data_IF_941172319608
#
_entry.id   IF_941172319608
#
_cell.length_a   1.000
_cell.length_b   1.000
_cell.length_c   1.000
_cell.angle_alpha   90.00
_cell.angle_beta   90.00
_cell.angle_gamma   90.00
#
_symmetry.space_group_name_H-M   'P 1'
#
loop_
_entity.id
_entity.type
_entity.pdbx_description
1 polymer ?
#
# COMPACT_ATOMS: atom_id res chain seq x y z
N UNK A 1 -1.83 4.70 -17.89
CA UNK A 1 -2.33 2.83 -18.04
C UNK A 1 -3.46 2.10 -17.96
N UNK A 2 -3.91 1.77 -18.21
CA UNK A 2 -5.03 1.06 -18.09
C UNK A 2 -5.07 -0.60 -17.74
N UNK A 3 -5.32 -1.37 -16.72
CA UNK A 3 -5.50 -2.50 -15.88
C UNK A 3 -6.55 -3.11 -17.06
N UNK A 4 -5.52 -4.53 -17.06
CA UNK A 4 -5.79 -5.93 -17.70
C UNK A 4 -7.01 -6.45 -17.17
N UNK A 5 -8.21 -6.30 -17.54
CA UNK A 5 -9.20 -7.31 -16.99
C UNK A 5 -9.28 -8.81 -17.27
N UNK A 6 -8.80 -9.16 -18.69
CA UNK A 6 -8.28 -10.36 -19.19
C UNK A 6 -7.46 -11.30 -19.19
N UNK A 7 -6.46 -10.93 -18.19
CA UNK A 7 -5.65 -11.84 -17.97
C UNK A 7 -5.05 -11.33 -16.59
N UNK A 8 -4.14 -12.25 -15.74
CA UNK A 8 -3.66 -12.09 -14.60
C UNK A 8 -2.57 -10.77 -15.08
N UNK A 9 -2.51 -9.73 -13.77
CA UNK A 9 -1.41 -8.80 -14.16
C UNK A 9 -0.45 -8.77 -13.04
N UNK A 10 0.94 -8.58 -13.74
CA UNK A 10 2.11 -8.80 -12.95
C UNK A 10 2.01 -7.86 -11.67
N UNK A 11 2.40 -7.84 -10.37
CA UNK A 11 2.33 -6.89 -9.04
C UNK A 11 3.23 -7.43 -8.56
N UNK A 12 4.11 -6.35 -7.92
CA UNK A 12 4.98 -6.14 -6.56
C UNK A 12 3.96 -4.95 -5.60
N UNK A 13 4.21 -5.38 -4.36
CA UNK A 13 3.36 -4.83 -3.03
C UNK A 13 4.74 -4.13 -2.69
N UNK A 14 4.77 -2.94 -1.99
CA UNK A 14 5.80 -2.28 -1.09
C UNK A 14 4.67 -1.86 -0.03
N UNK A 15 5.22 -2.73 1.32
CA UNK A 15 4.08 -2.02 2.31
C UNK A 15 4.95 -1.98 3.97
N UNK A 16 4.48 -1.84 4.69
CA UNK A 16 5.15 -1.44 6.17
C UNK A 16 3.94 -1.93 6.79
N UNK A 17 3.89 -3.53 6.75
CA UNK A 17 2.86 -4.33 6.91
C UNK A 17 3.48 -4.53 8.58
N UNK A 18 3.77 -3.91 9.15
CA UNK A 18 4.37 -3.97 10.96
C UNK A 18 3.39 -2.62 11.46
N UNK A 19 3.09 -1.83 10.89
CA UNK A 19 2.50 -0.65 11.16
C UNK A 19 1.03 -0.85 11.29
N UNK A 20 -0.05 -1.13 10.26
CA UNK A 20 -1.40 -1.36 10.92
C UNK A 20 -1.61 -2.44 10.53
N UNK A 21 -2.79 -3.45 10.46
CA UNK A 21 -3.50 -3.92 10.16
C UNK A 21 -4.02 -4.26 8.83
N UNK A 22 -3.96 -3.40 7.99
CA UNK A 22 -4.87 -3.50 6.52
C UNK A 22 -3.82 -3.82 5.21
N UNK A 23 -2.35 -3.89 5.40
CA UNK A 23 -1.11 -4.57 4.78
C UNK A 23 -1.66 -6.01 5.02
N UNK A 24 -1.99 -6.50 6.16
CA UNK A 24 -2.13 -7.50 6.10
C UNK A 24 -3.25 -8.63 5.20
N UNK A 25 -4.24 -7.65 4.95
CA UNK A 25 -5.35 -7.94 4.51
C UNK A 25 -5.18 -7.65 2.72
N UNK A 26 -4.28 -6.73 2.24
CA UNK A 26 -4.11 -6.28 1.21
C UNK A 26 -2.78 -7.68 0.31
N UNK A 27 -2.20 -8.32 1.16
CA UNK A 27 -1.37 -9.32 1.00
C UNK A 27 -2.02 -10.53 0.99
N UNK A 28 -2.87 -10.65 1.78
CA UNK A 28 -3.56 -11.97 1.79
C UNK A 28 -4.99 -11.91 0.70
N UNK A 29 -5.31 -11.04 0.60
CA UNK A 29 -6.86 -11.11 -0.45
C UNK A 29 -5.56 -10.74 -2.28
N UNK A 30 -4.12 -10.68 -2.31
CA UNK A 30 -3.78 -10.53 -3.20
C UNK A 30 -3.04 -11.91 -3.06
N UNK A 31 -2.64 -13.12 -2.76
CA UNK A 31 -2.55 -14.03 -2.76
C UNK A 31 -3.58 -15.33 -3.12
N UNK A 32 -4.92 -15.03 -2.44
CA UNK A 32 -5.88 -15.44 -2.58
C UNK A 32 -7.18 -15.17 -4.10
N UNK A 33 -6.58 -14.16 -4.85
CA UNK A 33 -6.70 -13.88 -6.13
C UNK A 33 -5.93 -14.09 -7.34
N UNK A 34 -5.23 -14.90 -7.27
CA UNK A 34 -4.24 -15.06 -8.47
C UNK A 34 -5.07 -15.45 -9.86
N UNK A 35 -6.21 -15.53 -9.86
CA UNK A 35 -6.99 -15.44 -11.23
C UNK A 35 -6.75 -13.97 -12.24
N UNK A 36 -6.32 -13.20 -11.08
CA UNK A 36 -6.22 -11.71 -11.22
C UNK A 36 -5.06 -10.97 -11.14
N UNK A 37 -4.26 -11.97 -9.90
CA UNK A 37 -2.78 -10.96 -9.81
C UNK A 37 -2.13 -12.15 -9.67
N UNK A 38 -0.89 -11.97 -10.51
CA UNK A 38 0.35 -12.64 -10.64
C UNK A 38 1.29 -11.95 -9.45
N UNK A 39 1.31 -12.22 -8.29
CA UNK A 39 1.92 -11.86 -7.49
C UNK A 39 3.29 -12.10 -7.21
N UNK A 40 4.61 -11.34 -7.66
CA UNK A 40 5.67 -11.47 -8.06
C UNK A 40 7.04 -11.18 -6.90
N UNK A 41 6.71 -10.62 -5.95
CA UNK A 41 7.46 -10.07 -5.06
C UNK A 41 6.82 -9.56 -4.04
N UNK A 42 6.67 -8.78 -2.78
CA UNK A 42 6.75 -8.07 -1.72
C UNK A 42 8.02 -7.48 -1.21
N UNK A 43 7.98 -6.10 -0.63
CA UNK A 43 9.02 -5.51 -0.49
C UNK A 43 8.16 -4.71 1.19
N UNK A 44 9.51 -4.97 2.03
CA UNK A 44 9.08 -4.27 3.33
C UNK A 44 9.54 -2.97 3.07
N UNK A 45 9.00 -1.45 3.57
CA UNK A 45 8.82 -0.68 3.64
C UNK A 45 8.72 -0.12 4.53
N UNK A 46 9.85 0.86 5.16
CA UNK A 46 10.45 1.95 6.01
C UNK A 46 9.10 2.75 6.84
N UNK A 47 8.58 2.52 8.24
CA UNK A 47 8.06 3.33 8.49
C UNK A 47 8.77 4.11 10.34
N UNK A 48 8.22 5.15 10.71
CA UNK A 48 8.37 5.65 12.04
C UNK A 48 7.23 6.27 12.51
N UNK A 49 6.76 5.51 13.46
CA UNK A 49 5.66 6.37 14.63
C UNK A 49 5.80 7.88 15.23
N UNK A 50 7.33 8.19 14.95
CA UNK A 50 7.87 9.46 15.60
C UNK A 50 7.12 10.86 15.88
N UNK A 51 6.02 10.60 14.38
CA UNK A 51 5.37 11.75 14.20
C UNK A 51 4.02 11.96 14.86
N UNK A 52 3.52 10.98 15.38
CA UNK A 52 2.52 11.13 16.24
C UNK A 52 3.54 11.46 18.13
N UNK A 53 2.62 12.29 19.03
CA UNK A 53 2.34 12.46 20.20
C UNK A 53 2.45 11.22 20.73
N UNK A 54 3.27 10.65 22.39
CA UNK A 54 3.40 9.60 22.58
C UNK A 54 1.25 9.64 23.16
N UNK A 55 0.75 8.34 22.43
CA UNK A 55 -0.48 7.99 23.51
C UNK A 55 -0.04 6.97 24.11
N UNK A 56 -0.58 7.15 25.60
CA UNK A 56 -0.30 6.36 26.67
C UNK A 56 -0.85 4.86 25.97
N UNK A 57 0.10 3.62 26.17
CA UNK A 57 -0.11 2.21 26.10
C UNK A 57 0.18 2.06 24.69
N UNK A 58 0.73 2.51 24.19
CA UNK A 58 1.05 2.53 22.17
C UNK A 58 1.98 1.58 22.24
N UNK A 59 1.82 0.07 22.01
CA UNK A 59 2.99 -1.09 22.03
C UNK A 59 3.86 -0.59 20.75
N UNK A 60 5.24 -0.53 21.72
CA UNK A 60 6.57 0.23 21.30
C UNK A 60 6.54 0.64 20.01
N UNK A 61 6.57 1.80 19.99
CA UNK A 61 7.11 2.84 19.11
C UNK A 61 8.09 2.85 18.55
N UNK A 62 7.96 2.98 16.90
CA UNK A 62 8.89 2.82 15.77
C UNK A 62 10.20 4.00 15.51
N UNK A 63 11.09 4.37 16.39
CA UNK A 63 11.59 5.98 16.04
C UNK A 63 12.54 6.05 14.66
N UNK A 64 12.95 4.54 14.09
CA UNK A 64 13.77 4.24 13.44
C UNK A 64 13.36 3.83 12.22
N UNK A 65 13.53 4.26 11.13
CA UNK A 65 13.07 3.85 9.99
C UNK A 65 14.10 2.72 9.54
N UNK A 66 15.06 1.86 9.59
CA UNK A 66 15.23 0.72 9.84
C UNK A 66 14.75 -0.60 10.71
N UNK A 67 13.92 -0.47 11.70
CA UNK A 67 13.43 -0.98 12.67
C UNK A 67 11.97 -1.02 11.82
N UNK A 68 11.58 -0.08 11.40
CA UNK A 68 10.03 -0.34 11.00
C UNK A 68 10.16 -1.00 9.59
N UNK A 69 11.50 -0.97 8.56
CA UNK A 69 11.42 -1.73 7.55
C UNK A 69 11.33 -3.17 8.00
N UNK A 70 12.57 -3.64 9.16
CA UNK A 70 12.32 -4.90 9.74
C UNK A 70 11.52 -5.47 9.98
N UNK A 71 10.75 -4.66 11.15
CA UNK A 71 8.99 -5.09 11.50
C UNK A 71 8.20 -5.28 10.48
N UNK A 72 8.36 -4.96 9.15
CA UNK A 72 7.44 -4.99 7.79
C UNK A 72 7.77 -6.33 7.32
N UNK A 73 9.20 -6.23 7.57
CA UNK A 73 9.67 -7.79 6.48
C UNK A 73 9.19 -8.89 7.62
N UNK A 74 9.51 -9.18 8.61
CA UNK A 74 8.70 -10.13 9.91
C UNK A 74 7.33 -10.25 9.75
N UNK A 75 6.82 -9.20 9.52
CA UNK A 75 5.09 -9.36 9.37
C UNK A 75 4.73 -9.84 7.82
N UNK A 76 4.87 -9.28 7.06
CA UNK A 76 5.53 -10.03 5.68
C UNK A 76 5.04 -11.24 5.77
N UNK A 77 6.35 -11.71 6.89
CA UNK A 77 6.94 -13.39 6.90
C UNK A 77 5.51 -14.34 6.98
N UNK A 78 4.91 -13.26 8.31
CA UNK A 78 4.03 -13.78 8.91
C UNK A 78 3.37 -14.24 8.40
N UNK A 79 2.78 -13.23 7.68
CA UNK A 79 1.21 -13.53 6.78
C UNK A 79 1.43 -14.49 5.63
N UNK A 80 2.62 -14.91 5.00
CA UNK A 80 2.80 -15.15 4.06
C UNK A 80 3.25 -16.97 4.60
N UNK A 81 3.25 -17.07 6.07
CA UNK A 81 3.13 -18.47 6.87
C UNK A 81 1.67 -18.78 7.34
N UNK A 82 0.91 -18.00 7.12
CA UNK A 82 -0.37 -18.32 7.40
C UNK A 82 -1.53 -18.74 6.10
N UNK A 83 -0.58 -18.24 4.95
CA UNK A 83 -1.08 -18.82 3.11
C UNK A 83 -0.94 -20.61 3.50
N UNK A 84 -1.40 -20.59 1.81
CA UNK A 84 -0.83 -21.71 1.71
C UNK A 84 1.11 -21.79 1.27
N UNK A 85 1.23 -23.25 1.96
CA UNK A 85 2.99 -23.67 2.35
C UNK A 85 3.49 -23.66 0.73
N UNK A 86 2.62 -23.92 -0.11
CA UNK A 86 3.39 -23.43 -1.52
C UNK A 86 3.75 -22.22 -2.42
N UNK A 87 3.39 -21.62 -1.69
CA UNK A 87 3.78 -19.76 -1.71
C UNK A 87 5.33 -19.53 -1.83
N UNK A 88 5.56 -19.27 -2.69
CA UNK A 88 7.04 -18.80 -2.94
C UNK A 88 7.87 -16.87 -3.22
N UNK A 89 6.77 -16.73 -2.94
CA UNK A 89 6.98 -14.82 -3.05
C UNK A 89 8.17 -14.51 -2.68
N UNK A 90 8.86 -13.96 -3.07
CA UNK A 90 9.97 -13.32 -2.56
C UNK A 90 9.95 -12.39 -1.51
N UNK A 91 10.36 -12.02 -0.25
CA UNK A 91 10.29 -10.76 0.22
C UNK A 91 11.27 -10.11 0.78
N UNK A 92 11.59 -9.44 0.12
CA UNK A 92 12.52 -8.35 -0.26
C UNK A 92 12.96 -7.09 1.10
N UNK A 93 13.72 -6.85 1.68
CA UNK A 93 13.98 -5.59 2.17
C UNK A 93 14.23 -4.44 1.63
N UNK A 94 13.46 -3.23 2.21
CA UNK A 94 13.27 -2.14 1.65
C UNK A 94 14.95 -1.07 2.49
N UNK A 95 14.17 -0.04 2.10
CA UNK A 95 15.53 1.27 2.62
C UNK A 95 15.26 1.24 4.19
N UNK A 96 16.64 1.08 4.61
CA UNK A 96 16.48 1.30 6.12
C UNK A 96 16.27 2.75 6.60
N UNK A 97 16.44 3.84 5.12
CA UNK A 97 16.62 5.35 5.62
C UNK A 97 15.33 5.98 4.71
N UNK A 98 14.84 7.22 5.27
CA UNK A 98 14.39 8.18 4.39
C UNK A 98 15.06 8.69 3.52
N UNK A 99 14.55 9.14 2.02
CA UNK A 99 14.83 9.88 1.41
C UNK A 99 15.49 11.54 2.17
N UNK A 100 14.38 11.51 2.68
CA UNK A 100 15.06 13.19 3.30
C UNK A 100 16.43 13.17 3.90
N UNK A 101 16.86 11.80 4.78
CA UNK A 101 18.33 12.04 5.52
C UNK A 101 19.41 12.32 4.42
N UNK A 102 19.05 12.08 3.08
CA UNK A 102 19.90 12.88 2.21
C UNK A 102 21.39 13.10 2.12
N UNK A 103 22.27 11.84 2.22
CA UNK A 103 23.53 11.75 1.93
C UNK A 103 23.55 11.27 0.43
N UNK A 104 22.94 9.85 0.67
CA UNK A 104 23.08 8.79 -0.87
C UNK A 104 21.59 8.01 -1.37
N UNK A 105 20.99 8.06 -2.45
CA UNK A 105 19.92 6.91 -2.44
C UNK A 105 20.38 5.70 -2.32
N UNK A 106 19.67 5.47 -1.78
CA UNK A 106 19.37 3.74 -1.06
C UNK A 106 19.19 3.08 -2.30
N UNK A 107 20.55 1.79 -2.45
CA UNK A 107 20.00 0.76 -3.31
C UNK A 107 19.54 0.00 -2.88
N UNK A 108 18.62 -0.79 -1.92
CA UNK A 108 18.19 -1.78 -1.04
C UNK A 108 18.14 -3.06 -1.57
N UNK A 109 17.85 -4.19 -1.25
CA UNK A 109 17.19 -5.63 -2.12
C UNK A 109 15.84 -5.71 -2.90
N UNK A 110 15.15 -4.41 -2.03
CA UNK A 110 13.66 -4.30 -2.80
C UNK A 110 13.87 -3.16 -4.02
N UNK A 111 14.63 -2.08 -3.96
CA UNK A 111 15.16 -1.37 -4.90
C UNK A 111 15.47 -1.96 -6.33
N UNK A 112 16.55 -2.86 -6.06
CA UNK A 112 17.27 -3.59 -7.00
C UNK A 112 16.38 -4.49 -7.73
N UNK A 113 15.54 -5.31 -6.69
CA UNK A 113 14.85 -5.79 -7.20
C UNK A 113 13.69 -5.13 -8.68
N UNK A 114 12.85 -4.31 -7.60
CA UNK A 114 11.83 -3.45 -8.96
C UNK A 114 12.49 -2.61 -9.90
N UNK A 115 13.96 -2.57 -10.22
CA UNK A 115 14.61 -2.01 -10.54
C UNK A 115 15.04 -3.00 -12.40
N UNK A 116 15.23 -4.41 -11.95
CA UNK A 116 15.28 -5.62 -12.63
C UNK A 116 14.38 -5.78 -12.81
N UNK A 117 12.93 -6.13 -12.56
CA UNK A 117 11.90 -6.66 -13.03
C UNK A 117 11.44 -5.85 -13.83
N UNK A 118 11.33 -4.11 -13.81
CA UNK A 118 10.54 -3.47 -14.53
C UNK A 118 11.32 -3.28 -15.88
N UNK A 119 12.79 -3.91 -15.73
CA UNK A 119 13.60 -3.86 -17.25
C UNK A 119 13.40 -5.05 -18.05
N UNK A 120 12.62 -6.20 -16.98
CA UNK A 120 12.86 -7.13 -18.16
C UNK A 120 10.58 -7.77 -18.07
N UNK A 121 10.50 -6.85 -17.56
CA UNK A 121 8.74 -7.14 -17.62
C UNK A 121 8.79 -6.98 -19.58
N UNK A 122 7.93 -7.46 -19.66
CA UNK A 122 7.00 -7.97 -21.24
C UNK A 122 5.81 -7.00 -21.22
N UNK A 123 5.27 -7.05 -20.08
CA UNK A 123 4.15 -5.94 -20.06
C UNK A 123 4.29 -4.92 -18.92
N UNK A 124 3.27 -3.99 -18.09
CA UNK A 124 3.52 -3.55 -17.72
C UNK A 124 3.64 -3.76 -16.00
N UNK A 125 4.65 -3.97 -15.20
CA UNK A 125 4.96 -4.42 -13.93
C UNK A 125 3.59 -3.29 -12.98
N UNK A 126 2.57 -3.53 -12.16
CA UNK A 126 2.21 -3.10 -11.51
C UNK A 126 2.95 -3.10 -9.62
N UNK A 127 2.83 -1.74 -9.50
CA UNK A 127 3.61 -1.65 -8.14
C UNK A 127 2.39 -0.97 -7.17
N UNK A 128 2.34 -1.81 -6.22
CA UNK A 128 0.97 -1.46 -5.01
C UNK A 128 1.86 -1.04 -4.41
N UNK A 129 2.15 0.73 -4.01
CA UNK A 129 2.52 1.17 -2.85
C UNK A 129 1.62 1.64 -1.93
N UNK A 130 1.66 1.22 -0.67
CA UNK A 130 0.58 0.77 -0.06
C UNK A 130 1.27 1.28 1.68
N UNK A 131 2.63 1.77 1.36
CA UNK A 131 3.32 2.45 2.46
C UNK A 131 4.19 3.71 2.14
N UNK A 132 5.35 4.47 3.05
CA UNK A 132 6.16 5.67 2.18
C UNK A 132 6.86 4.76 0.81
N UNK A 133 6.78 6.17 -0.36
CA UNK A 133 7.45 5.14 -1.53
C UNK A 133 8.87 5.60 -1.36
N UNK A 134 9.32 5.25 -0.41
CA UNK A 134 10.74 5.51 -0.76
C UNK A 134 11.75 4.77 -1.44
N UNK A 135 10.85 3.30 -1.37
CA UNK A 135 11.81 2.47 -2.04
C UNK A 135 11.65 2.37 -3.43
N UNK A 136 10.15 3.32 -3.80
CA UNK A 136 9.79 4.00 -5.52
C UNK A 136 10.82 4.73 -6.00
N UNK A 137 11.25 5.61 -4.86
CA UNK A 137 11.68 7.07 -5.19
C UNK A 137 13.15 6.72 -5.25
N UNK A 138 13.37 5.82 -4.75
CA UNK A 138 14.90 5.55 -5.10
C UNK A 138 15.00 4.93 -6.00
N UNK A 139 14.45 3.56 -6.68
CA UNK A 139 14.46 2.93 -7.49
C UNK A 139 13.95 4.02 -9.01
N UNK A 140 12.91 5.03 -8.97
CA UNK A 140 13.18 5.94 -10.23
C UNK A 140 14.32 6.83 -10.51
N UNK A 141 14.74 7.55 -9.21
CA UNK A 141 16.01 7.99 -9.24
C UNK A 141 17.19 7.38 -9.50
N UNK A 142 18.01 5.81 -9.20
CA UNK A 142 18.50 5.30 -9.73
C UNK A 142 18.54 4.77 -11.25
N UNK A 143 17.18 4.61 -11.62
CA UNK A 143 17.06 3.76 -13.07
C UNK A 143 15.58 4.47 -13.69
N UNK A 144 15.55 5.90 -13.90
CA UNK A 144 14.36 6.81 -14.39
C UNK A 144 14.05 6.37 -15.85
N UNK A 145 14.52 5.17 -16.34
CA UNK A 145 14.00 4.26 -17.73
C UNK A 145 13.06 3.55 -16.79
N UNK A 146 12.79 2.79 -15.71
CA UNK A 146 11.89 2.25 -15.72
C UNK A 146 10.31 2.88 -15.21
N UNK A 147 10.29 3.87 -15.82
CA UNK A 147 8.84 4.55 -15.53
C UNK A 147 7.81 4.47 -16.72
N UNK A 148 8.49 3.84 -17.72
CA UNK A 148 7.80 3.27 -18.80
C UNK A 148 7.18 2.37 -18.76
N UNK A 149 7.87 1.15 -17.85
CA UNK A 149 8.10 -0.23 -17.64
C UNK A 149 6.15 -0.49 -16.49
N UNK A 150 6.48 0.73 -15.71
CA UNK A 150 5.63 0.07 -14.21
C UNK A 150 4.47 1.19 -14.28
N UNK A 151 3.71 1.14 -13.64
CA UNK A 151 2.33 1.36 -12.95
C UNK A 151 2.24 1.43 -11.40
N UNK A 152 2.47 2.64 -11.27
CA UNK A 152 2.29 3.09 -10.04
C UNK A 152 1.21 3.16 -9.11
N UNK A 153 0.24 2.67 -8.47
CA UNK A 153 -1.13 2.26 -7.21
C UNK A 153 -0.19 2.55 -6.14
N UNK A 154 -0.39 4.25 -5.71
CA UNK A 154 -0.02 4.86 -4.67
C UNK A 154 -1.17 5.21 -3.71
N UNK A 155 -1.49 4.69 -2.28
CA UNK A 155 -2.02 5.08 -1.33
C UNK A 155 -1.05 6.05 -0.82
N UNK A 156 -1.44 7.69 -0.72
CA UNK A 156 -1.05 8.93 0.16
C UNK A 156 -1.62 10.16 -0.03
N UNK A 157 -1.70 10.81 0.86
CA UNK A 157 -1.94 12.22 0.99
C UNK A 157 -3.29 12.25 0.53
N UNK A 158 -4.25 13.01 0.92
CA UNK A 158 -6.00 13.45 0.70
C UNK A 158 -6.28 13.83 -0.06
N UNK A 159 -7.35 13.75 -0.31
CA UNK A 159 -8.00 14.56 -1.79
C UNK A 159 -7.74 15.65 -1.80
N UNK A 160 -7.65 16.48 -3.45
CA UNK A 160 -7.22 17.68 -3.60
C UNK A 160 -8.26 18.50 -2.76
N UNK A 161 -9.52 18.29 -2.98
CA UNK A 161 -10.75 19.17 -2.32
C UNK A 161 -10.68 19.30 -0.52
N UNK A 162 -9.87 17.91 0.34
CA UNK A 162 -9.76 17.73 1.73
C UNK A 162 -8.65 19.32 1.79
N UNK A 163 -8.66 19.82 3.25
CA UNK A 163 -7.95 20.85 3.50
C UNK A 163 -6.58 21.31 3.88
N UNK A 164 -6.24 19.87 3.84
CA UNK A 164 -4.53 19.69 4.02
C UNK A 164 -4.21 17.78 3.50
N UNK A 165 -3.16 17.67 3.01
CA UNK A 165 -2.98 16.15 3.16
C UNK A 165 -1.34 15.80 4.14
N UNK A 166 -2.20 16.07 5.11
CA UNK A 166 -1.13 15.27 6.36
C UNK A 166 -1.52 13.53 6.71
N UNK A 167 -1.37 12.97 5.92
CA UNK A 167 -1.10 11.73 5.82
C UNK A 167 0.14 10.95 5.73
N UNK A 168 -0.24 10.17 6.70
CA UNK A 168 1.05 9.11 7.16
C UNK A 168 2.16 8.63 5.94
N UNK A 169 1.61 8.13 5.48
CA UNK A 169 2.55 7.41 4.17
C UNK A 169 3.34 8.87 3.16
N UNK A 170 2.57 9.86 2.57
CA UNK A 170 3.44 10.42 2.51
C UNK A 170 4.12 12.00 3.48
N UNK A 171 3.96 11.63 4.54
CA UNK A 171 4.46 12.71 5.50
C UNK A 171 6.13 11.92 5.82
N UNK A 172 6.05 10.55 5.96
CA UNK A 172 7.43 10.09 6.18
C UNK A 172 8.08 9.95 5.75
N UNK A 173 8.18 10.65 4.32
CA UNK A 173 8.78 10.56 3.14
C UNK A 173 8.55 11.89 2.53
N UNK A 174 8.37 13.03 2.98
CA UNK A 174 7.99 14.00 1.54
C UNK A 174 9.13 14.23 0.34
N UNK A 175 10.35 14.10 0.87
CA UNK A 175 11.00 14.42 -0.81
C UNK A 175 10.76 12.55 -1.52
N UNK A 176 10.55 11.44 -0.96
CA UNK A 176 10.33 10.77 -1.70
C UNK A 176 9.05 11.09 -3.08
N UNK A 177 7.56 11.27 -1.69
CA UNK A 177 6.78 11.29 -2.29
C UNK A 177 6.54 12.73 -3.61
N UNK A 178 7.80 13.83 -3.61
CA UNK A 178 7.56 14.50 -4.26
C UNK A 178 8.07 14.03 -5.65
N UNK A 179 9.23 13.04 -5.67
CA UNK A 179 10.22 12.33 -6.43
C UNK A 179 8.99 10.99 -7.27
N UNK A 180 8.01 10.64 -6.63
CA UNK A 180 6.90 10.10 -7.12
C UNK A 180 6.24 10.95 -7.89
N UNK A 181 5.95 11.83 -7.33
CA UNK A 181 4.61 13.36 -8.11
C UNK A 181 5.55 13.92 -9.16
N UNK A 182 6.78 13.96 -9.12
CA UNK A 182 7.47 14.67 -10.38
C UNK A 182 7.95 13.73 -11.60
N UNK A 183 7.97 12.61 -10.97
CA UNK A 183 8.94 11.37 -12.01
C UNK A 183 7.86 10.98 -13.53
N UNK A 184 6.80 11.52 -13.90
CA UNK A 184 5.94 11.54 -14.74
C UNK A 184 5.73 10.20 -15.05
N UNK A 185 6.07 8.85 -14.24
CA UNK A 185 5.49 7.71 -13.96
C UNK A 185 4.28 7.63 -14.21
N UNK A 186 3.56 6.30 -14.80
CA UNK A 186 1.88 6.36 -14.66
C UNK A 186 1.64 6.05 -13.61
N UNK A 187 1.04 6.73 -13.20
CA UNK A 187 0.38 6.74 -11.55
C UNK A 187 -1.10 6.88 -11.18
N UNK A 188 -1.41 5.76 -10.18
CA UNK A 188 -2.96 6.07 -9.52
C UNK A 188 -2.55 6.54 -8.36
N UNK A 189 -3.32 7.46 -7.97
CA UNK A 189 -3.12 8.10 -6.37
C UNK A 189 -4.15 7.65 -5.66
N UNK A 190 -4.51 7.28 -4.87
CA UNK A 190 -5.55 6.41 -3.88
C UNK A 190 -5.46 7.78 -2.48
N UNK A 191 -6.36 8.72 -2.51
CA UNK A 191 -6.09 9.56 -1.75
C UNK A 191 -6.89 9.26 -0.36
N UNK A 192 -6.18 9.47 0.78
CA UNK A 192 -6.80 8.64 2.18
C UNK A 192 -7.86 9.30 2.61
N UNK A 193 -8.19 10.86 3.00
CA UNK A 193 -9.22 11.52 3.41
C UNK A 193 -10.16 12.32 2.22
N UNK A 194 -11.97 11.75 2.01
CA UNK A 194 -12.21 12.35 0.99
C UNK A 194 -12.59 11.33 0.19
N UNK A 195 -11.83 10.06 -0.03
CA UNK A 195 -11.99 9.25 -1.06
C UNK A 195 -11.71 7.58 -0.18
N UNK A 196 -10.50 7.37 -0.06
CA UNK A 196 -10.51 5.52 0.78
C UNK A 196 -11.25 5.56 2.58
N UNK A 197 -10.89 6.97 2.86
CA UNK A 197 -11.78 6.48 4.24
C UNK A 197 -13.06 6.27 4.28
N UNK A 198 -13.76 6.37 3.56
CA UNK A 198 -15.40 4.84 3.37
C UNK A 198 -15.00 3.41 3.51
N UNK A 199 -13.40 2.88 3.28
CA UNK A 199 -13.31 1.84 3.06
C UNK A 199 -13.10 0.96 4.51
N UNK A 200 -14.12 1.31 5.36
CA UNK A 200 -14.11 1.06 6.66
C UNK A 200 -15.09 -0.27 7.34
N UNK A 201 -14.73 -1.09 8.25
CA UNK A 201 -15.36 -2.07 9.12
C UNK A 201 -14.69 -1.81 10.60
N UNK A 202 -15.62 -2.73 11.41
CA UNK A 202 -15.57 -2.87 12.47
C UNK A 202 -14.98 -3.80 13.06
N UNK A 203 -14.10 -4.28 14.19
CA UNK A 203 -13.86 -5.02 15.17
C UNK A 203 -15.05 -6.24 15.24
N UNK A 204 -15.96 -5.65 16.12
CA UNK A 204 -17.26 -6.91 15.64
C UNK A 204 -17.51 -7.49 14.13
N UNK A 205 -17.62 -6.41 13.56
CA UNK A 205 -17.97 -7.27 11.70
C UNK A 205 -16.65 -8.04 11.47
N UNK A 206 -15.77 -7.65 11.39
CA UNK A 206 -13.92 -8.80 11.10
C UNK A 206 -14.42 -10.19 12.19
N UNK A 207 -14.69 -9.96 13.38
CA UNK A 207 -14.75 -11.15 14.12
C UNK A 207 -15.73 -11.89 13.88
N UNK A 208 -16.87 -11.78 13.78
CA UNK A 208 -18.00 -12.04 13.45
C UNK A 208 -18.07 -12.91 12.05
N UNK A 209 -17.24 -12.32 10.92
CA UNK A 209 -17.39 -12.81 9.53
C UNK A 209 -15.68 -13.83 9.36
N UNK A 210 -14.97 -13.73 10.46
CA UNK A 210 -13.86 -14.10 9.94
C UNK A 210 -12.81 -15.68 11.10
N UNK A 211 -13.45 -15.28 12.58
CA UNK A 211 -13.49 -16.23 13.29
C UNK A 211 -13.76 -17.56 12.99
N UNK A 212 -13.00 -18.49 13.46
CA UNK A 212 -12.85 -19.87 12.88
C UNK A 212 -13.38 -20.22 11.29
N UNK A 213 -12.48 -19.25 10.26
CA UNK A 213 -13.04 -19.69 9.22
C UNK A 213 -11.64 -20.01 8.33
N UNK A 214 -10.82 -19.86 8.52
CA UNK A 214 -9.38 -19.86 8.24
C UNK A 214 -8.39 -19.66 9.18
N UNK A 215 -6.93 -20.12 8.61
CA UNK A 215 -5.70 -19.58 9.64
C UNK A 215 -5.68 -17.84 9.65
N UNK A 216 -5.70 -17.80 8.55
CA UNK A 216 -5.75 -16.31 8.05
C UNK A 216 -6.90 -15.59 8.59
N UNK A 217 -7.99 -15.67 8.44
CA UNK A 217 -9.28 -15.67 9.25
C UNK A 217 -9.05 -15.18 10.87
N UNK A 218 -8.60 -16.11 10.99
CA UNK A 218 -8.39 -16.33 13.01
C UNK A 218 -7.32 -15.17 13.32
N UNK A 219 -6.19 -15.12 12.46
CA UNK A 219 -5.57 -14.20 12.94
C UNK A 219 -5.54 -12.82 12.70
N UNK A 220 -6.23 -12.46 11.58
CA UNK A 220 -6.71 -11.17 11.52
C UNK A 220 -7.81 -10.79 12.08
N UNK A 221 -8.81 -11.43 12.43
CA UNK A 221 -9.86 -11.11 13.63
C UNK A 221 -8.89 -10.52 14.93
N UNK A 222 -7.99 -11.86 15.40
CA UNK A 222 -7.75 -12.00 16.41
C UNK A 222 -6.63 -10.60 16.71
N UNK A 223 -5.66 -10.20 15.68
CA UNK A 223 -5.17 -9.09 15.86
C UNK A 223 -5.79 -7.49 15.94
N UNK A 224 -7.05 -7.44 14.75
CA UNK A 224 -7.36 -6.39 15.14
C UNK A 224 -8.22 -5.89 16.31
N UNK A 225 -8.48 -6.69 17.55
CA UNK A 225 -8.72 -5.85 18.64
C UNK A 225 -7.25 -5.47 19.37
N UNK A 226 -5.91 -5.68 19.27
CA UNK A 226 -5.23 -5.12 19.87
C UNK A 226 -4.18 -3.94 19.44
N UNK A 227 -4.99 -3.35 18.77
CA UNK A 227 -4.18 -2.00 18.74
C UNK A 227 -5.33 -0.70 19.29
N UNK A 228 -4.88 -0.26 20.50
CA UNK A 228 -5.76 0.60 21.17
C UNK A 228 -6.23 1.97 20.48
N UNK A 229 -5.93 2.28 19.22
CA UNK A 229 -6.54 3.07 18.77
C UNK A 229 -7.99 2.85 18.08
N UNK A 230 -8.19 1.63 18.14
CA UNK A 230 -9.55 1.11 17.56
C UNK A 230 -9.87 0.79 18.82
N UNK A 231 -10.87 1.75 19.09
CA UNK A 231 -11.95 2.10 20.50
C UNK A 231 -13.26 1.30 20.46
N UNK A 232 -14.03 1.75 21.65
CA UNK A 232 -15.74 1.43 21.22
C UNK A 232 -16.35 2.62 20.42
N UNK A 233 -16.54 1.33 19.46
CA UNK A 233 -17.46 1.70 18.69
C UNK A 233 -16.88 2.61 17.38
N UNK A 234 -15.56 2.33 17.55
CA UNK A 234 -14.54 2.98 16.69
C UNK A 234 -14.95 1.99 15.12
N UNK A 235 -14.59 2.95 13.59
CA UNK A 235 -14.59 2.36 12.74
C UNK A 235 -12.50 1.87 12.61
N UNK A 236 -12.52 0.88 11.95
CA UNK A 236 -11.12 0.95 11.35
C UNK A 236 -11.68 0.57 9.74
N UNK A 237 -10.87 2.15 9.45
CA UNK A 237 -10.12 2.52 8.09
C UNK A 237 -9.44 0.92 7.59
N UNK A 238 -9.85 0.30 6.63
CA UNK A 238 -8.62 -0.98 5.51
C UNK A 238 -8.53 0.14 4.65
N UNK A 239 -7.67 0.90 4.62
CA UNK A 239 -7.01 1.93 3.46
C UNK A 239 -6.48 1.40 2.42
N UNK A 240 -5.42 0.34 2.40
CA UNK A 240 -4.54 -0.43 1.56
C UNK A 240 -5.31 -1.78 0.58
N UNK A 241 -6.41 -2.18 1.24
CA UNK A 241 -6.99 -2.74 0.36
C UNK A 241 -7.23 -1.94 -1.10
N UNK A 242 -7.49 -1.18 -1.39
CA UNK A 242 -8.16 -0.15 -2.25
C UNK A 242 -7.00 -0.03 -3.63
N UNK A 243 -5.97 -0.09 -3.34
CA UNK A 243 -4.78 -0.76 -4.30
C UNK A 243 -5.08 -1.84 -5.12
N UNK A 244 -5.12 -2.72 -4.01
CA UNK A 244 -5.97 -4.33 -4.54
C UNK A 244 -7.17 -4.05 -5.19
N UNK A 245 -8.27 -3.84 -4.75
CA UNK A 245 -9.16 -3.58 -5.47
C UNK A 245 -9.22 -3.01 -6.72
N UNK A 246 -8.48 -1.85 -6.76
CA UNK A 246 -8.47 -1.42 -8.10
C UNK A 246 -8.09 -2.44 -9.23
N UNK A 247 -7.11 -3.23 -9.03
CA UNK A 247 -6.22 -4.09 -9.59
C UNK A 247 -7.34 -5.30 -10.19
N UNK A 248 -7.90 -5.89 -9.51
CA UNK A 248 -9.06 -6.66 -9.29
C UNK A 248 -9.79 -6.49 -9.96
N UNK A 249 -10.82 -5.38 -9.60
CA UNK A 249 -11.98 -4.81 -10.15
C UNK A 249 -12.09 -3.38 -10.65
N UNK A 250 -11.38 -2.53 -11.71
CA UNK A 250 -11.83 -1.38 -12.03
C UNK A 250 -12.94 -0.31 -11.68
N UNK A 251 -14.32 -1.20 -12.21
CA UNK A 251 -15.29 -1.03 -12.30
C UNK A 251 -15.61 -0.41 -10.95
N UNK A 252 -15.12 -0.85 -10.20
CA UNK A 252 -15.80 -0.48 -8.03
C UNK A 252 -15.13 0.76 -8.16
N UNK A 253 -14.34 1.27 -9.12
CA UNK A 253 -14.12 2.78 -9.12
C UNK A 253 -13.84 3.93 -9.57
N UNK A 254 -14.26 4.97 -9.23
CA UNK A 254 -14.41 6.27 -10.41
C UNK A 254 -13.49 7.15 -10.24
N UNK A 255 -12.37 7.45 -11.62
CA UNK A 255 -11.19 8.17 -11.38
C UNK A 255 -11.72 9.37 -12.37
N UNK A 256 -10.73 10.52 -12.14
CA UNK A 256 -10.34 11.45 -12.48
C UNK A 256 -9.04 10.87 -13.73
N UNK A 257 -8.49 11.76 -14.85
CA UNK A 257 -7.17 12.03 -15.25
C UNK A 257 -6.72 13.38 -15.32
N UNK A 258 -6.01 14.29 -14.73
CA UNK A 258 -5.61 15.41 -13.56
C UNK A 258 -4.22 15.23 -13.40
N UNK A 259 -3.89 16.87 -13.83
CA UNK A 259 -2.05 16.97 -13.82
C UNK A 259 -1.83 16.73 -12.24
N UNK A 260 -0.81 16.13 -12.12
CA UNK A 260 0.28 16.29 -10.79
C UNK A 260 0.27 16.99 -9.66
N UNK A 261 -0.51 16.63 -8.94
CA UNK A 261 -0.27 17.81 -7.52
C UNK A 261 1.13 18.23 -7.47
N UNK A 262 1.36 19.24 -7.20
CA UNK A 262 2.27 20.38 -6.67
C UNK A 262 2.17 19.97 -4.89
N UNK A 263 3.44 19.18 -4.03
CA UNK A 263 3.29 18.94 -2.90
C UNK A 263 4.07 19.94 -1.84
N UNK A 264 3.36 20.68 -1.72
CA UNK A 264 4.02 22.15 -0.42
C UNK A 264 4.63 21.71 0.76
N UNK A 265 5.61 22.62 0.96
CA UNK A 265 6.46 22.37 2.48
C UNK A 265 5.31 22.63 3.36
N UNK A 266 3.96 22.74 3.54
CA UNK A 266 3.08 23.01 4.68
C UNK A 266 2.07 21.87 4.64
N UNK A 267 2.27 20.42 3.69
CA UNK A 267 1.34 19.37 3.85
C UNK A 267 0.27 19.88 3.12
N UNK A 268 0.07 20.75 1.72
CA UNK A 268 -1.33 21.08 1.16
C UNK A 268 -0.97 20.51 -0.39
N UNK A 269 -1.45 21.05 -1.15
CA UNK A 269 -1.40 20.49 -2.71
C UNK A 269 -1.94 22.09 -3.47
N UNK A 270 -0.73 22.33 -4.17
CA UNK A 270 -0.89 23.04 -5.33
C UNK A 270 -1.21 22.56 -6.74
N UNK A 271 -2.27 23.17 -7.43
CA UNK A 271 -2.35 23.01 -8.79
C UNK A 271 -1.92 23.06 -9.84
N UNK A 272 -1.19 22.63 -10.61
CA UNK A 272 -0.26 23.19 -11.89
C UNK A 272 -0.62 22.39 -13.14
N UNK A 273 -1.41 23.17 -14.15
CA UNK A 273 -1.93 22.25 -15.34
C UNK A 273 -1.16 22.05 -16.49
N UNK A 274 0.30 22.50 -16.56
CA UNK A 274 1.27 21.99 -17.35
C UNK A 274 1.94 21.00 -16.97
N UNK A 275 1.65 20.46 -16.08
CA UNK A 275 2.43 19.34 -15.31
C UNK A 275 1.86 17.80 -15.76
N UNK A 276 2.67 16.79 -15.83
CA UNK A 276 2.01 15.80 -16.71
C UNK A 276 0.68 15.16 -15.60
N UNK A 277 0.06 14.22 -16.73
CA UNK A 277 -1.37 13.49 -15.86
C UNK A 277 -1.01 12.63 -14.94
N UNK A 278 -1.68 12.32 -13.89
CA UNK A 278 -1.92 10.98 -13.35
C UNK A 278 -3.53 11.02 -13.15
N UNK A 279 -3.72 9.61 -12.36
CA UNK A 279 -5.18 9.09 -12.43
C UNK A 279 -5.23 9.49 -10.99
N UNK A 280 -6.40 9.98 -10.21
CA UNK A 280 -6.73 10.01 -9.15
C UNK A 280 -7.96 9.58 -8.75
N UNK A 281 -7.97 8.39 -7.95
CA UNK A 281 -9.24 7.76 -7.41
C UNK A 281 -10.02 9.08 -6.70
N UNK A 282 -11.61 8.75 -6.93
CA UNK A 282 -12.77 9.71 -6.73
C UNK A 282 -13.68 9.12 -5.94
N UNK A 283 -13.45 7.91 -5.86
CA UNK A 283 -15.10 6.98 -5.56
C UNK A 283 -14.80 5.63 -5.33
N UNK A 284 -14.71 4.71 -4.16
CA UNK A 284 -14.75 3.57 -4.35
C UNK A 284 -16.26 2.64 -3.93
N UNK A 285 -16.21 1.64 -4.39
CA UNK A 285 -17.31 0.98 -4.24
C UNK A 285 -17.23 0.13 -3.08
N UNK A 286 -17.33 0.70 -1.78
CA UNK A 286 -16.51 -0.40 -0.87
C UNK A 286 -17.68 -2.16 -0.20
N UNK A 287 -18.88 -1.50 -1.46
CA UNK A 287 -19.64 -2.73 -0.19
C UNK A 287 -18.67 -4.24 -1.17
N UNK A 288 -18.96 -4.21 -2.65
CA UNK A 288 -18.31 -5.15 -3.50
C UNK A 288 -16.84 -5.82 -2.94
N UNK A 289 -15.93 -4.95 -2.81
CA UNK A 289 -14.54 -4.91 -1.89
C UNK A 289 -14.85 -5.71 -1.45
N UNK A 290 -15.57 -5.23 0.21
CA UNK A 290 -15.93 -5.96 1.47
C UNK A 290 -16.38 -7.27 1.16
N UNK A 291 -17.11 -7.72 0.46
CA UNK A 291 -17.87 -8.99 -0.26
C UNK A 291 -17.09 -10.03 -0.51
N UNK A 292 -15.87 -9.03 -1.56
CA UNK A 292 -14.89 -9.91 -2.41
C UNK A 292 -14.14 -10.35 -1.35
N UNK A 293 -13.49 -9.80 -0.45
CA UNK A 293 -12.41 -10.05 0.29
C UNK A 293 -13.04 -10.93 1.72
N UNK A 294 -14.01 -10.39 2.27
CA UNK A 294 -14.13 -11.19 3.34
C UNK A 294 -15.02 -12.59 2.56
N UNK A 295 -14.99 -12.63 1.62
CA UNK A 295 -15.80 -14.26 1.09
C UNK A 295 -14.03 -15.09 0.59
N UNK A 296 -12.97 -14.47 0.54
CA UNK A 296 -11.84 -14.86 0.44
C UNK A 296 -10.88 -15.20 1.34
N UNK A 297 -11.04 -14.55 2.21
CA UNK A 297 -10.21 -14.83 3.50
C UNK A 297 -10.68 -16.00 4.11
N UNK A 298 -12.07 -16.07 4.10
CA UNK A 298 -13.39 -17.13 5.34
C UNK A 298 -13.16 -18.61 4.18
N UNK A 299 -12.80 -18.09 2.60
CA UNK A 299 -12.70 -19.45 1.93
C UNK A 299 -11.54 -19.75 1.85
N UNK A 300 -10.46 -19.45 2.59
CA UNK A 300 -9.12 -19.56 2.29
C UNK A 300 -8.32 -20.57 2.50
N UNK A 301 -8.75 -21.63 3.19
CA UNK A 301 -8.01 -22.94 3.48
C UNK A 301 -9.03 -24.24 2.83
N UNK A 302 -10.31 -23.46 2.40
CA UNK A 302 -11.11 -24.59 1.58
C UNK A 302 -10.67 -25.07 0.29
N UNK A 303 -10.15 -26.11 -0.63
CA UNK A 303 -9.68 -26.34 -1.69
C UNK A 303 -11.16 -26.66 -2.21
#
# INVERSE_FOLDING_TARGET
MTVDTQSPVSVVIDCDAGNEIDDQFAIAWSLLRQDRLDLQAIYAAPYTNAFFENQDGEPTRVEHAAEGMKRSYDEILRVLSLMDATNTVPVLKGSEHYLKDMQEIENSPAVNDLINRARNAEKPLHVVTIGAPTNIACALLLAPDIAINIHVLWLGGHSQDWYDTEEFNLMQDMPASRVLLDSGVALTLFPCMGVTNTLATSIPEMQFYLLNTSRIGDYLANLAPTFNWITFASRKVMWDIANIGYLLEPSWFRCSLESSPVLNDNLTWSRDDRRHNIRIVRYIERDHLFKDIFRRIMDADKK
#
